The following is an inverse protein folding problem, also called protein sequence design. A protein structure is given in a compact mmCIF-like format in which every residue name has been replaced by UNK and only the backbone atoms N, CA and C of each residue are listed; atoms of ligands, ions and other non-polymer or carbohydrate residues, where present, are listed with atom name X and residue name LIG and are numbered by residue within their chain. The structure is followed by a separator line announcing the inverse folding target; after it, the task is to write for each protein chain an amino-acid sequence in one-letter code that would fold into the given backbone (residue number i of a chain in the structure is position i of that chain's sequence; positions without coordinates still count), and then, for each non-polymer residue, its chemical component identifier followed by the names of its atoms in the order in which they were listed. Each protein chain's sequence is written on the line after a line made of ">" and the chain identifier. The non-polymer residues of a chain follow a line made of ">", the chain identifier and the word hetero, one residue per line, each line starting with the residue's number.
data_IF_532648234252
#
_entry.id   IF_532648234252
#
_cell.length_a   1.000
_cell.length_b   1.000
_cell.length_c   1.000
_cell.angle_alpha   90.00
_cell.angle_beta   90.00
_cell.angle_gamma   90.00
#
_symmetry.space_group_name_H-M   'P 1'
#
loop_
_entity.id
_entity.type
_entity.pdbx_description
1 polymer ?
#
# COMPACT_ATOMS: atom_id res chain seq x y z
N UNK A 1 -3.94 52.35 5.61
CA UNK A 1 -4.19 50.46 6.17
C UNK A 1 -5.23 50.22 4.90
N UNK A 2 -5.05 50.13 3.85
CA UNK A 2 -6.15 49.59 2.73
C UNK A 2 -6.01 48.67 2.01
N UNK A 3 -4.25 48.68 1.51
CA UNK A 3 -3.68 47.23 0.46
C UNK A 3 -3.72 45.87 1.51
N UNK A 4 -3.94 45.45 2.97
CA UNK A 4 -3.83 44.34 3.41
C UNK A 4 -5.41 43.53 3.06
N UNK A 5 -6.66 44.36 3.05
CA UNK A 5 -7.59 43.98 3.26
C UNK A 5 -8.07 43.43 2.21
N UNK A 6 -7.25 43.79 0.65
CA UNK A 6 -7.58 44.01 -0.37
C UNK A 6 -7.18 42.45 -0.89
N UNK A 7 -5.64 42.18 -0.78
CA UNK A 7 -4.72 41.05 -0.77
C UNK A 7 -5.81 39.84 -0.19
N UNK A 8 -5.81 39.54 1.56
CA UNK A 8 -6.70 38.79 1.76
C UNK A 8 -8.14 38.30 0.75
N UNK A 9 -8.80 39.45 1.02
CA UNK A 9 -10.09 39.04 -0.19
C UNK A 9 -9.83 38.66 -1.36
N UNK A 10 -8.57 38.68 -2.47
CA UNK A 10 -8.42 38.04 -3.45
C UNK A 10 -8.03 36.81 -3.13
N UNK A 11 -7.18 36.32 -2.21
CA UNK A 11 -6.58 34.99 -1.94
C UNK A 11 -7.76 33.95 -1.03
N UNK A 12 -8.69 34.79 -0.09
CA UNK A 12 -10.09 33.91 -0.25
C UNK A 12 -10.83 33.79 -1.04
N UNK A 13 -10.76 34.41 -2.14
CA UNK A 13 -11.54 34.13 -3.57
C UNK A 13 -10.89 33.29 -4.48
N UNK A 14 -9.28 33.14 -4.31
CA UNK A 14 -8.79 32.55 -5.22
C UNK A 14 -9.28 31.17 -4.24
N UNK A 15 -8.69 30.82 -3.23
CA UNK A 15 -9.14 29.66 -2.97
C UNK A 15 -10.25 28.74 -2.95
N UNK A 16 -11.50 29.57 -2.90
CA UNK A 16 -13.29 28.89 -3.17
C UNK A 16 -13.52 28.82 -4.50
N UNK A 17 -12.30 29.50 -5.44
CA UNK A 17 -12.61 29.49 -7.45
C UNK A 17 -11.87 27.69 -7.36
N UNK A 18 -10.38 27.85 -6.85
CA UNK A 18 -10.06 26.42 -6.66
C UNK A 18 -10.83 25.40 -6.21
N UNK A 19 -11.51 25.57 -4.67
CA UNK A 19 -12.63 24.23 -4.58
C UNK A 19 -13.36 24.15 -5.47
N UNK A 20 -14.37 25.26 -6.05
CA UNK A 20 -15.27 24.89 -6.89
C UNK A 20 -14.95 23.87 -8.04
N UNK A 21 -13.53 24.36 -8.67
CA UNK A 21 -12.73 23.78 -9.67
C UNK A 21 -12.60 22.07 -9.28
N UNK A 22 -12.20 22.00 -8.23
CA UNK A 22 -12.19 20.87 -7.82
C UNK A 22 -13.05 19.86 -7.62
N UNK A 23 -14.37 20.62 -7.36
CA UNK A 23 -15.60 19.64 -7.71
C UNK A 23 -15.65 18.67 -8.80
N UNK A 24 -15.65 19.89 -9.84
CA UNK A 24 -15.95 19.52 -11.05
C UNK A 24 -15.15 18.55 -12.01
N UNK A 25 -13.95 18.40 -11.46
CA UNK A 25 -12.59 17.71 -12.02
C UNK A 25 -12.69 16.39 -11.08
N UNK A 26 -13.40 16.08 -10.76
CA UNK A 26 -13.61 14.43 -9.89
C UNK A 26 -13.68 13.65 -11.25
N UNK A 27 -12.79 12.88 -11.43
CA UNK A 27 -13.17 11.81 -12.17
C UNK A 27 -13.95 10.80 -11.87
N UNK A 28 -14.73 10.29 -12.82
CA UNK A 28 -15.79 9.20 -12.77
C UNK A 28 -15.84 7.80 -12.05
N UNK A 29 -14.53 7.96 -11.76
CA UNK A 29 -14.25 6.44 -10.72
C UNK A 29 -14.74 6.68 -9.03
N UNK A 30 -15.33 7.84 -8.75
CA UNK A 30 -15.59 8.26 -7.32
C UNK A 30 -17.38 7.60 -7.49
N UNK A 31 -17.80 7.57 -8.66
CA UNK A 31 -19.45 7.28 -8.70
C UNK A 31 -19.71 5.85 -9.02
N UNK A 32 -19.15 5.05 -7.46
CA UNK A 32 -19.55 3.43 -8.06
C UNK A 32 -20.89 3.21 -7.19
N UNK A 33 -21.70 3.05 -9.12
CA UNK A 33 -23.32 2.52 -8.88
C UNK A 33 -23.57 1.23 -7.58
N UNK A 34 -24.87 1.77 -6.96
CA UNK A 34 -25.51 0.40 -6.54
C UNK A 34 -25.78 -0.85 -7.26
N UNK A 35 -25.61 -1.82 -6.53
CA UNK A 35 -26.42 -2.86 -7.02
C UNK A 35 -25.60 -3.90 -7.82
N UNK A 36 -25.53 -5.14 -7.54
CA UNK A 36 -25.99 -6.41 -8.12
C UNK A 36 -25.68 -7.21 -6.66
N UNK A 37 -26.14 -8.65 -6.12
CA UNK A 37 -26.14 -9.41 -5.63
C UNK A 37 -25.40 -10.80 -6.13
N UNK A 38 -24.71 -11.56 -5.03
CA UNK A 38 -24.23 -12.71 -5.45
C UNK A 38 -24.77 -13.92 -5.27
N UNK A 39 -24.75 -14.78 -6.12
CA UNK A 39 -25.23 -15.80 -7.00
C UNK A 39 -24.35 -17.29 -5.94
N UNK A 40 -24.81 -17.92 -5.14
CA UNK A 40 -24.48 -18.75 -4.41
C UNK A 40 -23.77 -19.73 -4.44
N UNK A 41 -23.24 -21.01 -3.69
CA UNK A 41 -22.79 -21.79 -4.13
C UNK A 41 -23.53 -23.56 -4.07
N UNK A 42 -22.53 -24.56 -5.45
CA UNK A 42 -23.76 -25.38 -5.28
C UNK A 42 -22.98 -26.80 -5.25
N UNK A 43 -22.15 -27.68 -4.42
CA UNK A 43 -22.61 -29.12 -4.15
C UNK A 43 -21.09 -29.58 -4.58
N UNK A 44 -21.15 -30.69 -3.41
CA UNK A 44 -19.62 -32.02 -3.37
C UNK A 44 -20.14 -33.03 -4.53
N UNK A 45 -18.64 -33.95 -5.02
CA UNK A 45 -18.79 -34.78 -4.49
C UNK A 45 -18.10 -36.13 -4.92
N UNK A 46 -17.35 -36.33 -3.99
CA UNK A 46 -16.87 -38.32 -4.17
C UNK A 46 -15.19 -38.48 -4.80
N UNK A 47 -14.01 -38.41 -4.04
CA UNK A 47 -12.92 -39.69 -4.56
C UNK A 47 -13.82 -40.83 -4.25
N UNK A 48 -13.33 -42.28 -4.75
CA UNK A 48 -11.30 -42.32 -3.96
C UNK A 48 -10.60 -43.56 -4.97
N UNK A 49 -9.59 -43.54 -4.23
CA UNK A 49 -8.76 -44.82 -4.19
C UNK A 49 -7.32 -45.09 -5.40
N UNK A 50 -6.12 -44.79 -4.67
CA UNK A 50 -4.92 -45.68 -5.35
C UNK A 50 -4.78 -46.71 -5.74
N UNK A 51 -3.94 -47.13 -6.39
CA UNK A 51 -2.67 -47.75 -5.33
C UNK A 51 -1.14 -46.92 -6.45
N UNK A 52 0.16 -46.95 -5.36
CA UNK A 52 1.36 -46.34 -6.09
C UNK A 52 1.63 -48.12 -6.39
N UNK A 53 3.13 -47.77 -7.03
CA UNK A 53 4.06 -48.16 -6.56
C UNK A 53 5.25 -47.86 -6.81
N UNK A 54 6.67 -47.46 -6.17
CA UNK A 54 8.06 -47.93 -6.43
C UNK A 54 9.27 -46.08 -6.30
N UNK A 55 9.75 -45.70 -5.74
CA UNK A 55 10.86 -45.48 -5.12
C UNK A 55 12.23 -45.97 -6.18
N UNK A 56 12.57 -45.41 -6.60
CA UNK A 56 14.35 -45.65 -7.26
C UNK A 56 14.98 -44.18 -7.36
N UNK A 57 15.97 -43.60 -6.28
CA UNK A 57 17.14 -43.31 -6.93
C UNK A 57 18.42 -43.60 -6.26
N UNK A 58 19.94 -43.48 -6.50
CA UNK A 58 20.21 -42.06 -7.79
C UNK A 58 21.17 -42.83 -8.57
N UNK A 59 21.77 -41.99 -9.37
CA UNK A 59 23.59 -41.97 -9.15
C UNK A 59 23.43 -39.98 -9.73
N UNK A 60 24.37 -40.21 -9.35
CA UNK A 60 25.60 -38.75 -8.84
C UNK A 60 26.64 -38.83 -9.65
N UNK A 61 27.84 -37.83 -10.00
CA UNK A 61 27.41 -36.60 -11.19
C UNK A 61 28.42 -36.49 -12.30
N UNK A 62 28.32 -35.57 -12.69
CA UNK A 62 28.91 -35.70 -13.98
C UNK A 62 29.25 -33.94 -13.99
N UNK A 63 30.62 -33.39 -14.12
CA UNK A 63 31.44 -32.61 -14.07
C UNK A 63 31.02 -31.68 -15.15
N UNK A 64 31.44 -30.36 -15.50
CA UNK A 64 32.06 -29.46 -16.46
C UNK A 64 30.77 -29.12 -17.53
N UNK A 65 30.20 -27.44 -17.46
CA UNK A 65 29.81 -26.68 -18.46
C UNK A 65 29.89 -25.55 -17.47
N UNK A 66 30.77 -24.66 -18.10
CA UNK A 66 31.02 -23.06 -16.87
C UNK A 66 29.81 -22.91 -17.71
N UNK A 67 28.54 -22.40 -17.57
CA UNK A 67 27.80 -21.31 -17.96
C UNK A 67 27.84 -20.01 -16.95
N UNK A 68 27.97 -18.85 -17.17
CA UNK A 68 28.03 -18.20 -16.16
C UNK A 68 26.79 -17.89 -15.75
N UNK A 69 26.28 -17.88 -14.39
CA UNK A 69 25.09 -17.58 -13.68
C UNK A 69 24.52 -16.29 -14.29
N UNK A 70 23.63 -15.97 -14.32
CA UNK A 70 23.05 -14.84 -14.32
C UNK A 70 23.16 -14.25 -13.14
N UNK A 71 23.79 -12.99 -13.13
CA UNK A 71 24.17 -12.00 -12.03
C UNK A 71 22.89 -11.85 -11.28
N UNK A 72 22.17 -12.26 -10.92
CA UNK A 72 21.68 -11.46 -9.95
C UNK A 72 22.12 -10.22 -8.45
N UNK A 73 21.79 -9.72 -9.24
CA UNK A 73 21.89 -8.33 -8.79
C UNK A 73 20.34 -8.12 -7.85
N UNK A 74 20.70 -9.11 -7.13
CA UNK A 74 19.87 -9.37 -5.42
C UNK A 74 20.33 -8.48 -5.01
N UNK A 75 20.06 -7.11 -5.16
CA UNK A 75 20.00 -5.77 -4.13
C UNK A 75 18.89 -6.28 -3.11
N UNK A 76 19.14 -6.82 -1.34
CA UNK A 76 18.40 -6.49 -0.80
C UNK A 76 17.72 -5.60 -0.93
N UNK A 77 16.12 -5.51 -1.27
CA UNK A 77 15.71 -4.61 -1.29
C UNK A 77 14.80 -3.48 -0.27
N UNK A 78 15.12 -4.61 0.88
CA UNK A 78 14.51 -4.39 2.23
C UNK A 78 15.38 -3.00 3.17
N UNK A 79 14.43 -2.06 3.79
CA UNK A 79 15.34 -1.69 5.10
C UNK A 79 14.68 -1.53 6.23
N UNK A 80 15.66 -1.26 7.12
CA UNK A 80 14.93 -0.63 8.74
C UNK A 80 15.08 0.26 9.37
N UNK A 81 15.58 1.53 8.41
CA UNK A 81 15.18 2.47 8.75
C UNK A 81 13.74 2.85 8.70
N UNK A 82 13.50 4.03 9.79
CA UNK A 82 12.18 4.39 10.09
C UNK A 82 12.03 5.43 8.76
N UNK A 83 10.59 5.86 8.48
CA UNK A 83 10.33 6.80 7.61
C UNK A 83 10.17 7.74 7.74
N UNK A 84 10.36 9.13 7.05
CA UNK A 84 10.31 10.63 7.60
C UNK A 84 9.29 11.40 6.62
N UNK A 85 8.48 12.38 6.61
CA UNK A 85 8.40 12.61 5.63
C UNK A 85 8.58 13.00 4.49
N UNK A 86 10.10 12.93 4.42
CA UNK A 86 10.55 13.61 2.98
C UNK A 86 10.55 11.80 2.22
N UNK A 87 10.70 10.83 2.53
CA UNK A 87 10.37 9.71 2.00
C UNK A 87 9.04 9.45 1.01
N UNK A 88 8.27 10.58 1.23
CA UNK A 88 6.48 10.19 1.14
C UNK A 88 6.38 11.52 0.16
N UNK A 89 7.10 12.88 0.06
CA UNK A 89 6.88 13.62 -0.93
C UNK A 89 6.20 13.24 -2.51
N UNK A 90 6.76 12.45 -2.85
CA UNK A 90 6.59 11.58 -4.29
C UNK A 90 4.66 11.43 -3.64
N UNK A 91 4.25 11.14 -3.10
CA UNK A 91 2.39 10.48 -2.38
C UNK A 91 2.26 11.66 -2.40
N UNK A 92 3.08 12.40 -1.38
CA UNK A 92 1.83 13.30 -0.72
C UNK A 92 1.40 14.78 -1.75
N UNK A 93 2.72 14.69 -2.51
CA UNK A 93 2.60 16.37 -3.28
C UNK A 93 2.48 16.22 -4.73
N UNK A 94 2.27 14.63 -5.16
CA UNK A 94 2.30 14.18 -6.97
C UNK A 94 0.64 13.11 -6.78
N UNK A 95 1.36 11.83 -6.03
CA UNK A 95 0.61 10.47 -6.81
C UNK A 95 -0.72 10.55 -5.99
N UNK A 96 -1.17 11.23 -4.73
CA UNK A 96 -2.27 11.35 -4.01
C UNK A 96 -3.43 12.09 -5.57
N UNK A 97 -2.85 13.17 -5.81
CA UNK A 97 -3.50 14.03 -6.95
C UNK A 97 -3.67 13.48 -8.22
N UNK A 98 -2.47 13.36 -8.95
CA UNK A 98 -1.94 12.93 -10.01
C UNK A 98 -2.66 11.50 -10.54
N UNK A 99 -2.06 10.72 -9.44
CA UNK A 99 -2.52 9.27 -9.97
C UNK A 99 -1.40 8.55 -10.36
N UNK A 100 -1.22 7.33 -10.07
CA UNK A 100 0.71 6.33 -10.55
C UNK A 100 0.72 7.23 -12.06
N UNK A 101 2.37 7.32 -11.92
CA UNK A 101 2.70 8.00 -13.45
C UNK A 101 2.76 7.09 -14.54
N UNK A 102 2.13 7.49 -16.08
CA UNK A 102 1.92 6.42 -16.77
C UNK A 102 2.58 5.77 -17.27
N UNK A 103 4.17 6.48 -16.77
CA UNK A 103 5.50 5.61 -17.30
C UNK A 103 6.11 4.53 -16.50
N UNK A 104 5.34 4.37 -15.18
CA UNK A 104 6.19 3.57 -13.99
C UNK A 104 5.92 1.71 -14.18
N UNK A 105 6.66 1.38 -14.05
CA UNK A 105 6.89 -0.02 -14.61
C UNK A 105 5.74 -0.56 -13.73
N UNK A 106 4.41 -0.94 -13.56
CA UNK A 106 3.83 -2.04 -12.76
C UNK A 106 4.12 -2.92 -12.54
N UNK A 107 4.18 -3.53 -11.24
CA UNK A 107 4.00 -4.75 -10.81
C UNK A 107 3.19 -5.66 -10.07
N UNK A 108 3.08 -6.47 -11.18
CA UNK A 108 1.59 -7.78 -10.76
C UNK A 108 1.90 -8.96 -10.09
N UNK A 109 3.51 -9.08 -9.55
CA UNK A 109 3.49 -10.35 -9.02
C UNK A 109 4.24 -10.46 -7.20
N UNK A 110 3.77 -11.04 -6.37
CA UNK A 110 3.71 -11.20 -5.03
C UNK A 110 5.42 -11.57 -4.74
N UNK A 111 6.23 -11.81 -5.73
CA UNK A 111 7.44 -12.30 -5.55
C UNK A 111 8.18 -11.55 -5.84
N UNK A 112 8.14 -10.26 -6.34
CA UNK A 112 9.18 -9.06 -5.91
C UNK A 112 8.39 -8.37 -4.97
N UNK A 113 8.01 -8.17 -4.02
CA UNK A 113 7.36 -7.65 -2.66
C UNK A 113 7.69 -7.85 -1.66
N UNK A 114 7.98 -9.31 -1.21
CA UNK A 114 8.45 -9.37 0.18
C UNK A 114 9.46 -8.84 0.39
N UNK A 115 9.73 -8.72 1.67
CA UNK A 115 10.61 -7.91 2.79
C UNK A 115 10.38 -6.61 3.53
N UNK A 116 11.16 -5.65 3.68
CA UNK A 116 10.89 -4.43 4.70
C UNK A 116 10.38 -3.18 3.88
N UNK A 117 9.26 -2.78 4.07
CA UNK A 117 9.10 -1.65 3.65
C UNK A 117 8.50 0.20 4.82
N UNK A 118 9.08 1.24 3.81
CA UNK A 118 8.22 2.16 4.96
C UNK A 118 6.98 2.57 4.50
N UNK A 119 6.34 3.06 4.91
CA UNK A 119 4.96 3.39 4.84
C UNK A 119 4.32 4.68 5.43
N UNK A 120 3.25 5.26 4.96
CA UNK A 120 2.64 5.90 5.92
C UNK A 120 1.36 5.88 5.48
N UNK A 121 0.43 6.30 6.39
CA UNK A 121 -0.92 5.88 6.79
C UNK A 121 -1.41 7.61 6.69
N UNK A 122 -2.76 7.82 5.88
CA UNK A 122 -3.23 9.14 5.89
C UNK A 122 -4.63 9.12 6.31
N UNK A 123 -4.91 9.37 8.06
CA UNK A 123 -6.58 8.97 7.98
C UNK A 123 -7.12 10.28 7.51
N UNK A 124 -8.26 10.08 7.41
CA UNK A 124 -9.59 11.07 7.28
C UNK A 124 -8.92 12.08 6.46
N UNK A 125 -8.28 11.84 4.71
CA UNK A 125 -8.04 12.41 4.07
C UNK A 125 -8.57 14.33 3.87
N UNK A 126 -9.69 13.60 3.53
CA UNK A 126 -10.62 14.86 3.08
C UNK A 126 -11.15 15.61 4.42
N UNK A 127 -10.79 15.84 5.50
CA UNK A 127 -10.90 15.80 6.87
C UNK A 127 -12.43 15.93 6.96
N UNK A 128 -13.48 14.90 7.11
CA UNK A 128 -14.62 14.89 6.85
C UNK A 128 -14.99 14.74 8.09
N UNK A 129 -14.15 14.06 9.09
CA UNK A 129 -13.96 13.51 10.26
C UNK A 129 -13.58 14.39 12.03
N UNK A 130 -13.09 15.16 11.49
CA UNK A 130 -11.84 15.84 12.05
C UNK A 130 -10.80 15.48 13.12
N UNK A 131 -10.31 14.06 12.47
CA UNK A 131 -9.51 13.09 12.39
C UNK A 131 -8.54 12.86 11.77
N UNK A 132 -7.73 13.93 11.26
CA UNK A 132 -6.77 14.10 10.49
C UNK A 132 -5.69 13.77 10.83
N UNK A 133 -4.74 12.61 10.10
CA UNK A 133 -3.33 12.91 10.68
C UNK A 133 -2.88 11.25 9.85
N UNK A 134 -1.44 11.87 10.22
CA UNK A 134 -0.28 11.25 9.35
C UNK A 134 0.43 10.13 9.95
N UNK A 135 0.36 8.69 10.08
CA UNK A 135 1.17 7.98 10.75
C UNK A 135 2.25 7.25 10.02
N UNK A 136 3.72 7.06 10.30
CA UNK A 136 4.65 6.69 9.83
C UNK A 136 5.18 5.41 10.53
N UNK A 137 5.50 4.16 9.76
CA UNK A 137 5.33 3.29 10.34
C UNK A 137 6.23 2.27 9.47
N UNK A 138 7.09 1.27 9.80
CA UNK A 138 7.29 -0.19 8.86
C UNK A 138 6.41 -1.31 8.36
N UNK A 139 6.36 -1.70 7.72
CA UNK A 139 5.93 -2.96 7.10
C UNK A 139 6.66 -3.75 6.64
N UNK A 140 6.84 -5.12 7.21
CA UNK A 140 7.29 -6.42 6.76
C UNK A 140 6.23 -7.47 6.17
N UNK A 141 7.04 -6.97 4.60
CA UNK A 141 5.95 -7.92 3.80
C UNK A 141 6.09 -9.52 3.72
N UNK A 142 5.82 -10.29 4.12
CA UNK A 142 5.95 -12.25 4.16
C UNK A 142 4.94 -12.89 3.30
N UNK A 143 5.27 -14.01 3.40
CA UNK A 143 4.44 -15.09 2.75
C UNK A 143 4.46 -15.38 1.17
N UNK A 144 3.33 -15.93 0.68
CA UNK A 144 3.01 -16.33 -1.09
C UNK A 144 1.70 -15.56 -1.15
N UNK A 145 1.18 -15.63 -2.49
CA UNK A 145 0.36 -15.31 -3.22
C UNK A 145 -0.79 -15.82 -2.00
N UNK A 146 -1.03 -17.14 -1.68
CA UNK A 146 -1.88 -17.63 -1.27
C UNK A 146 -2.13 -17.15 0.56
N UNK A 147 -1.00 -16.47 0.96
CA UNK A 147 -1.08 -16.45 2.15
C UNK A 147 -0.03 -15.75 2.84
N UNK A 148 -0.31 -14.18 2.79
CA UNK A 148 0.35 -13.22 3.48
C UNK A 148 0.12 -12.83 4.52
N UNK A 149 1.45 -12.37 5.41
CA UNK A 149 1.39 -11.22 6.46
C UNK A 149 2.43 -9.79 6.43
N UNK A 150 1.65 -9.52 7.12
CA UNK A 150 2.05 -7.36 7.01
C UNK A 150 1.99 -7.69 8.59
N UNK A 151 3.85 -7.85 8.86
CA UNK A 151 3.67 -6.74 10.03
C UNK A 151 3.76 -5.07 10.37
N UNK A 152 3.27 -5.20 10.96
CA UNK A 152 3.17 -3.22 11.03
C UNK A 152 3.91 -2.77 12.27
N UNK A 153 5.48 -2.05 12.22
CA UNK A 153 5.92 -2.01 13.02
C UNK A 153 6.07 -0.24 13.29
N UNK A 154 5.18 0.49 14.39
CA UNK A 154 4.68 1.52 14.42
C UNK A 154 5.94 2.77 14.78
N UNK A 155 6.09 3.76 14.21
CA UNK A 155 7.48 4.89 14.73
C UNK A 155 6.15 5.92 15.37
N UNK A 156 5.67 6.60 14.48
CA UNK A 156 5.03 8.35 14.96
C UNK A 156 4.29 8.46 14.09
N UNK A 157 3.12 9.08 15.08
CA UNK A 157 1.82 10.01 14.36
C UNK A 157 1.86 10.83 14.80
N UNK A 158 1.19 12.10 13.93
CA UNK A 158 1.22 13.36 13.75
C UNK A 158 -0.29 13.70 13.80
N UNK A 159 -0.78 14.04 14.37
CA UNK A 159 -2.30 14.50 15.08
C UNK A 159 -2.65 16.20 14.07
N UNK A 160 -3.24 16.21 12.79
CA UNK A 160 -3.60 17.47 12.76
C UNK A 160 -4.33 18.39 12.95
N UNK A 161 -5.34 17.79 13.90
CA UNK A 161 -6.30 18.82 14.63
C UNK A 161 -5.62 19.51 16.12
N UNK A 162 -4.56 18.65 16.80
CA UNK A 162 -3.68 18.77 17.59
C UNK A 162 -2.54 19.60 17.20
N UNK A 163 -1.89 19.45 16.11
CA UNK A 163 -0.69 19.93 15.45
C UNK A 163 0.55 19.04 16.03
N UNK A 164 0.21 18.24 16.58
CA UNK A 164 1.33 17.46 17.98
C UNK A 164 1.61 16.41 17.27
N UNK A 165 3.24 15.57 16.84
CA UNK A 165 3.58 14.69 16.87
C UNK A 165 4.13 13.58 18.28
N UNK A 166 3.50 12.61 18.38
CA UNK A 166 3.18 11.66 19.32
C UNK A 166 4.40 10.33 18.78
N UNK A 167 5.42 10.19 19.57
CA UNK A 167 6.36 8.38 19.12
C UNK A 167 5.90 7.25 19.65
N UNK A 168 5.31 6.62 18.83
CA UNK A 168 4.64 4.87 18.84
C UNK A 168 5.57 3.88 18.95
N UNK A 169 7.20 3.76 19.18
CA UNK A 169 7.99 2.74 18.80
C UNK A 169 8.14 1.84 19.92
N UNK A 170 7.37 2.30 20.96
CA UNK A 170 7.04 1.49 22.13
C UNK A 170 5.76 0.37 21.73
N UNK A 171 5.01 0.88 20.68
CA UNK A 171 3.67 -0.05 20.52
C UNK A 171 4.36 -1.28 20.09
N UNK A 172 3.11 -2.64 19.92
CA UNK A 172 3.51 -3.70 20.01
C UNK A 172 3.31 -3.70 18.18
N UNK A 173 3.72 -4.58 17.54
CA UNK A 173 3.50 -4.75 16.29
C UNK A 173 2.47 -5.40 16.21
N UNK A 174 1.48 -4.75 15.16
CA UNK A 174 0.19 -5.11 14.35
C UNK A 174 0.49 -5.99 13.14
N UNK A 175 0.05 -7.13 13.49
CA UNK A 175 -0.10 -8.49 12.58
C UNK A 175 -1.57 -8.41 11.38
N UNK A 176 -0.92 -7.74 9.70
CA UNK A 176 -2.37 -8.54 9.04
C UNK A 176 -1.82 -9.93 8.25
N UNK A 177 -3.39 -10.36 8.21
CA UNK A 177 -2.99 -11.56 7.28
C UNK A 177 -4.06 -11.47 6.22
N UNK A 178 -3.26 -12.24 5.37
CA UNK A 178 -4.15 -11.47 3.87
C UNK A 178 -3.51 -12.72 3.15
N UNK A 179 -3.93 -12.09 1.25
CA UNK A 179 -3.38 -12.51 0.30
C UNK A 179 -3.66 -12.08 -0.87
N UNK A 180 -2.51 -12.14 -2.08
CA UNK A 180 -2.67 -11.38 -3.83
C UNK A 180 -4.05 -11.78 -4.00
N UNK A 181 -4.66 -11.34 -4.21
CA UNK A 181 -5.85 -10.83 -4.99
C UNK A 181 -6.52 -9.95 -6.20
N UNK A 182 -6.30 -10.49 -7.59
CA UNK A 182 -6.49 -9.23 -8.66
C UNK A 182 -5.25 -8.34 -9.01
N UNK A 183 -4.52 -8.70 -8.66
CA UNK A 183 -3.00 -8.01 -9.13
C UNK A 183 -3.14 -6.79 -7.79
N UNK A 184 -3.65 -7.14 -6.77
CA UNK A 184 -3.10 -6.21 -5.55
C UNK A 184 -3.01 -7.76 -4.04
N UNK A 185 -2.61 -6.91 -2.92
CA UNK A 185 -2.93 -7.23 -2.15
C UNK A 185 -3.90 -7.18 -0.73
N UNK A 186 -4.51 -7.89 -0.49
CA UNK A 186 -5.76 -7.31 0.65
C UNK A 186 -5.09 -8.21 2.20
N UNK A 187 -5.22 -7.81 2.86
CA UNK A 187 -4.93 -8.26 4.63
C UNK A 187 -6.13 -7.92 5.66
N UNK A 188 -6.20 -8.39 6.51
CA UNK A 188 -6.84 -8.16 8.01
C UNK A 188 -6.18 -8.49 8.88
N UNK A 189 -6.93 -7.46 9.91
CA UNK A 189 -5.95 -7.44 11.16
C UNK A 189 -6.78 -6.87 12.03
N UNK A 190 -5.88 -5.84 12.70
CA UNK A 190 -7.05 -4.36 13.46
C UNK A 190 -8.31 -3.62 12.19
N UNK A 191 -7.38 -3.41 11.37
CA UNK A 191 -8.54 -3.29 10.29
C UNK A 191 -8.61 -4.00 8.46
N UNK A 192 -8.73 -3.34 8.30
CA UNK A 192 -8.27 -3.99 6.77
C UNK A 192 -7.67 -3.40 5.68
N UNK A 193 -6.66 -3.74 5.09
CA UNK A 193 -5.39 -3.15 4.34
C UNK A 193 -5.72 -3.63 2.82
N UNK A 194 -5.73 -2.88 1.72
CA UNK A 194 -5.85 -2.94 0.60
C UNK A 194 -5.41 -2.23 -0.12
N UNK A 195 -3.90 -2.68 -0.76
CA UNK A 195 -2.99 -2.28 -1.55
C UNK A 195 -2.95 -2.61 -3.44
N UNK A 196 -3.05 -1.67 -3.99
CA UNK A 196 -4.03 -2.08 -5.30
C UNK A 196 -2.99 -1.88 -6.45
N UNK A 197 -2.05 -0.72 -6.28
CA UNK A 197 -1.35 -0.48 -7.23
C UNK A 197 0.03 -0.70 -6.65
N UNK A 198 0.92 -1.55 -7.68
CA UNK A 198 2.58 -1.85 -7.22
C UNK A 198 3.29 -1.06 -8.19
N UNK A 199 4.24 -0.57 -8.25
CA UNK A 199 4.94 -0.37 -9.36
C UNK A 199 6.60 0.20 -9.10
N UNK A 200 7.54 0.14 -10.10
CA UNK A 200 9.18 0.54 -9.84
C UNK A 200 8.96 1.93 -10.57
N UNK A 201 9.84 2.80 -10.31
CA UNK A 201 10.03 3.47 -10.86
C UNK A 201 11.73 4.56 -10.88
N UNK A 202 12.47 4.60 -11.38
CA UNK A 202 13.73 5.86 -11.13
C UNK A 202 14.38 4.77 -10.39
N UNK A 203 14.38 3.34 -10.26
CA UNK A 203 14.83 2.21 -9.07
C UNK A 203 14.48 2.16 -7.71
N UNK A 204 13.51 2.31 -7.68
CA UNK A 204 12.56 2.21 -6.28
C UNK A 204 11.31 1.45 -7.07
N UNK A 205 11.04 0.78 -5.96
CA UNK A 205 9.67 0.74 -5.25
C UNK A 205 8.42 1.21 -4.48
N UNK A 206 7.23 1.14 -5.26
CA UNK A 206 5.99 1.98 -4.62
C UNK A 206 4.76 1.11 -4.31
N UNK A 207 3.90 1.15 -3.44
CA UNK A 207 2.71 0.74 -3.43
C UNK A 207 1.61 2.33 -3.09
N UNK A 208 0.59 1.91 -2.94
CA UNK A 208 -0.17 2.67 -2.63
C UNK A 208 -1.75 1.70 -3.13
N UNK A 209 -2.56 2.27 -1.42
CA UNK A 209 -3.89 1.72 -1.36
C UNK A 209 -5.02 2.31 -0.11
N UNK A 210 -5.70 1.66 0.42
CA UNK A 210 -6.44 1.88 1.41
C UNK A 210 -6.46 1.10 2.33
N UNK A 211 -6.65 1.30 3.80
CA UNK A 211 -7.32 0.79 4.86
C UNK A 211 -8.89 1.44 5.61
N UNK A 212 -9.47 0.60 5.83
CA UNK A 212 -10.29 0.59 6.67
C UNK A 212 -10.22 0.44 7.35
N UNK A 213 -10.65 1.02 8.75
CA UNK A 213 -10.27 0.95 9.78
C UNK A 213 -11.48 0.61 10.89
N UNK A 214 -10.93 0.29 12.06
CA UNK A 214 -12.49 -0.12 12.95
C UNK A 214 -13.52 1.26 12.72
N UNK A 215 -13.24 2.18 13.01
CA UNK A 215 -14.29 3.59 13.82
C UNK A 215 -14.57 3.82 12.53
N UNK A 216 -14.51 3.17 10.54
CA UNK A 216 -15.24 3.46 9.81
C UNK A 216 -14.43 4.44 9.25
N UNK A 217 -13.31 4.85 9.86
CA UNK A 217 -12.81 6.64 9.09
C UNK A 217 -12.44 5.92 7.61
N UNK A 218 -11.87 6.66 6.83
CA UNK A 218 -11.20 6.42 5.54
C UNK A 218 -9.63 6.41 5.94
N UNK A 219 -8.73 5.66 5.53
CA UNK A 219 -7.50 5.98 5.42
C UNK A 219 -6.95 5.60 3.95
N UNK A 220 -5.74 6.49 3.84
CA UNK A 220 -4.62 6.03 2.48
C UNK A 220 -3.88 5.47 2.95
N UNK A 221 -3.03 4.39 2.68
CA UNK A 221 -1.88 3.86 2.20
C UNK A 221 -0.65 3.84 1.59
N UNK A 222 0.61 4.32 1.45
CA UNK A 222 1.16 4.55 0.60
C UNK A 222 2.92 3.61 1.48
N UNK A 223 3.39 2.89 0.37
CA UNK A 223 4.77 2.36 0.94
C UNK A 223 5.71 2.84 0.18
N UNK A 224 7.06 2.89 0.52
CA UNK A 224 8.25 2.73 -0.55
C UNK A 224 9.29 2.21 0.10
N UNK A 225 10.17 1.78 -0.82
CA UNK A 225 11.56 0.86 -0.79
C UNK A 225 12.99 1.12 -1.79
N UNK A 226 13.92 0.86 -1.47
CA UNK A 226 14.71 1.38 -2.43
C UNK A 226 14.74 0.01 -3.61
#
# INVERSE_FOLDING_TARGET
>A
MKLKKGLIAVLITANVIMLVVGILTIPPNLRSADGKEPPAPGTEQTTPVTPSPKEEAPPTPTESGDIPAPEETDTSLSTEEHPDLEDFLWYTEDVAYDGVPSDANIIDSIDLLTGSWKALIVYDPNNEYDAGAMEFLNIALAGTAESLSLTLDWYQIFWANEGESFDESDMEDSVFLGKWETGGLWASGAGTIRLTQFYEQSGKQYAIGTMDTPDGIPALVALVRP
#
